data_IF_916788310052
#
_entry.id   IF_916788310052
#
_cell.length_a   1.000
_cell.length_b   1.000
_cell.length_c   1.000
_cell.angle_alpha   90.00
_cell.angle_beta   90.00
_cell.angle_gamma   90.00
#
_symmetry.space_group_name_H-M   'P 1'
#
loop_
_entity.id
_entity.type
_entity.pdbx_description
1 polymer ?
#
# COMPACT_ATOMS: atom_id res chain seq x y z
N UNK A 1 -31.72 4.66 -1.33
CA UNK A 1 -30.03 4.50 -0.93
C UNK A 1 -29.99 3.34 -0.25
N UNK A 2 -29.53 1.94 -0.66
CA UNK A 2 -29.24 0.84 0.59
C UNK A 2 -28.51 1.28 1.08
N UNK A 3 -28.42 1.62 2.88
CA UNK A 3 -27.66 2.53 3.73
C UNK A 3 -27.25 0.47 3.95
N UNK A 4 -25.92 0.51 3.82
CA UNK A 4 -25.54 -0.84 4.65
C UNK A 4 -25.34 -0.87 5.86
N UNK A 5 -25.39 -1.62 6.53
CA UNK A 5 -25.87 -1.93 7.94
C UNK A 5 -24.47 -1.44 8.93
N UNK A 6 -23.47 -1.65 8.10
CA UNK A 6 -22.19 -1.35 8.27
C UNK A 6 -20.74 -0.33 8.41
N UNK A 7 -20.10 0.39 8.82
CA UNK A 7 -19.34 1.13 8.57
C UNK A 7 -18.59 1.05 7.36
N UNK A 8 -18.29 1.51 5.85
CA UNK A 8 -17.35 1.55 5.27
C UNK A 8 -15.98 2.89 5.84
N UNK A 9 -15.06 2.64 5.28
CA UNK A 9 -13.64 2.94 5.41
C UNK A 9 -12.67 2.41 4.32
N UNK A 10 -11.87 3.62 3.71
CA UNK A 10 -11.03 3.81 2.73
C UNK A 10 -9.86 4.21 2.76
N UNK A 11 -8.85 3.70 2.24
CA UNK A 11 -7.39 4.22 2.35
C UNK A 11 -7.00 5.20 1.33
N UNK A 12 -6.35 5.95 1.98
CA UNK A 12 -5.81 7.11 1.40
C UNK A 12 -4.08 6.98 1.55
N UNK A 13 -3.69 7.58 0.91
CA UNK A 13 -2.29 8.24 0.96
C UNK A 13 -1.47 8.49 2.01
N UNK A 14 -0.44 8.06 3.05
CA UNK A 14 0.06 8.79 4.12
C UNK A 14 0.22 9.88 3.97
N UNK A 15 -0.15 10.55 3.37
CA UNK A 15 0.62 12.32 3.11
C UNK A 15 1.03 13.01 4.09
N UNK A 16 -0.25 12.87 5.08
CA UNK A 16 0.03 14.11 5.94
C UNK A 16 1.09 13.52 7.55
N UNK A 17 0.93 11.95 7.41
CA UNK A 17 2.27 11.49 8.83
C UNK A 17 3.54 11.86 7.82
N UNK A 18 3.81 11.68 6.98
CA UNK A 18 5.11 11.63 5.87
C UNK A 18 5.30 13.35 6.53
N UNK A 19 4.62 14.94 5.70
CA UNK A 19 5.12 15.73 6.05
C UNK A 19 5.36 15.84 7.60
N UNK A 20 4.84 15.49 8.27
CA UNK A 20 5.21 15.57 9.74
C UNK A 20 6.90 14.82 10.14
N UNK A 21 7.06 13.80 9.45
CA UNK A 21 8.06 12.84 9.48
C UNK A 21 9.62 13.29 8.49
N UNK A 22 9.48 13.99 7.28
CA UNK A 22 10.30 14.30 6.78
C UNK A 22 11.56 15.21 7.73
N UNK A 23 12.80 15.58 7.33
CA UNK A 23 13.97 16.15 8.07
C UNK A 23 14.31 17.26 6.84
N UNK A 24 14.36 16.38 5.34
CA UNK A 24 15.08 17.09 4.44
C UNK A 24 13.34 18.21 4.06
N UNK A 25 12.42 18.10 4.18
CA UNK A 25 11.46 18.52 3.58
C UNK A 25 10.56 18.35 2.03
N UNK A 26 11.21 16.93 1.47
CA UNK A 26 11.06 16.36 0.45
C UNK A 26 10.34 15.12 1.05
N UNK A 27 9.34 14.83 0.46
CA UNK A 27 8.42 13.51 0.53
C UNK A 27 8.04 12.85 -0.63
N UNK A 28 8.60 11.49 -0.96
CA UNK A 28 7.81 11.04 -2.50
C UNK A 28 6.83 9.99 -2.25
N UNK A 29 5.97 10.19 -3.12
CA UNK A 29 4.80 9.46 -3.14
C UNK A 29 4.68 8.21 -4.06
N UNK A 30 4.97 7.01 -3.70
CA UNK A 30 4.60 5.80 -4.94
C UNK A 30 3.44 5.15 -4.82
N UNK A 31 2.84 5.63 -5.75
CA UNK A 31 1.66 5.07 -5.95
C UNK A 31 0.99 4.31 -7.43
N UNK A 32 0.36 4.02 -7.94
CA UNK A 32 -0.53 3.97 -9.31
C UNK A 32 -0.36 4.82 -10.36
N UNK A 33 -0.11 5.02 -11.38
CA UNK A 33 -0.12 6.08 -12.67
C UNK A 33 -1.85 7.03 -12.88
N UNK A 34 -2.53 5.93 -12.44
CA UNK A 34 -3.67 6.53 -12.28
C UNK A 34 -3.88 7.40 -10.69
N UNK A 35 -3.66 6.87 -9.90
CA UNK A 35 -3.58 7.31 -8.04
C UNK A 35 -2.76 8.90 -8.28
N UNK A 36 -1.77 8.65 -8.70
CA UNK A 36 -0.73 10.24 -9.04
C UNK A 36 -1.16 11.47 -9.69
N UNK A 37 -2.15 10.72 -10.76
CA UNK A 37 -3.24 11.52 -11.73
C UNK A 37 -4.54 12.60 -10.93
N UNK A 38 -5.07 11.89 -9.97
CA UNK A 38 -6.61 12.01 -9.35
C UNK A 38 -6.52 13.46 -8.94
N UNK A 39 -7.65 14.09 -9.05
CA UNK A 39 -7.45 15.28 -8.40
C UNK A 39 -7.46 15.16 -6.91
N UNK A 40 -8.27 14.61 -6.51
CA UNK A 40 -8.19 14.03 -4.77
C UNK A 40 -7.18 14.06 -4.25
N UNK A 41 -5.60 13.23 -5.04
CA UNK A 41 -4.44 12.91 -4.66
C UNK A 41 -4.09 14.54 -4.49
N UNK A 42 -3.49 15.44 -5.02
CA UNK A 42 -3.83 17.03 -5.50
C UNK A 42 -3.67 17.75 -3.90
N UNK A 43 -5.15 17.22 -3.85
CA UNK A 43 -6.28 18.14 -2.66
C UNK A 43 -5.58 17.64 -1.58
N UNK A 44 -5.30 16.32 -1.23
CA UNK A 44 -4.49 15.58 -0.09
C UNK A 44 -3.12 16.36 0.01
N UNK A 45 -2.34 16.56 -1.10
CA UNK A 45 -1.31 17.36 -0.55
C UNK A 45 -0.77 18.45 -0.64
N UNK A 46 -1.90 19.43 -1.15
CA UNK A 46 -1.86 21.26 -0.87
C UNK A 46 -2.73 20.97 0.58
N UNK A 47 -3.65 20.02 1.50
CA UNK A 47 -4.36 20.35 2.56
C UNK A 47 -3.35 19.70 3.20
N UNK A 48 -2.48 18.97 3.45
CA UNK A 48 -0.98 18.32 4.30
C UNK A 48 -0.29 18.58 4.37
N UNK A 49 0.70 19.02 3.18
CA UNK A 49 1.79 19.54 2.66
C UNK A 49 2.34 20.22 2.22
N UNK A 50 1.48 21.21 2.30
CA UNK A 50 1.90 23.25 1.92
C UNK A 50 2.95 23.27 2.24
N UNK A 51 4.42 22.70 2.73
CA UNK A 51 5.48 23.02 3.34
C UNK A 51 6.38 22.08 3.22
N UNK A 52 6.14 20.86 2.05
CA UNK A 52 7.12 20.05 2.24
C UNK A 52 6.90 19.82 0.48
N UNK A 53 8.32 19.53 -0.69
CA UNK A 53 8.21 19.28 -1.56
C UNK A 53 7.73 17.86 -1.81
N UNK A 54 6.87 17.32 -2.49
CA UNK A 54 5.74 16.48 -2.74
C UNK A 54 6.24 15.60 -4.29
N UNK A 55 7.09 14.46 -4.57
CA UNK A 55 7.75 14.04 -5.75
C UNK A 55 6.94 13.13 -5.70
N UNK A 56 6.35 12.83 -7.01
CA UNK A 56 5.12 11.57 -7.05
C UNK A 56 5.52 10.90 -8.39
N UNK A 57 5.74 9.51 -7.66
CA UNK A 57 6.32 8.78 -9.47
C UNK A 57 5.22 7.67 -9.42
N UNK A 58 4.51 7.65 -10.45
CA UNK A 58 3.09 6.31 -10.79
C UNK A 58 4.30 5.44 -11.37
N UNK A 59 3.80 4.48 -11.10
CA UNK A 59 4.08 3.12 -11.48
C UNK A 59 3.39 1.78 -11.36
N UNK A 60 2.81 1.39 -12.42
CA UNK A 60 1.94 0.17 -12.58
C UNK A 60 3.25 -1.32 -12.38
N UNK A 61 4.21 -0.97 -13.05
CA UNK A 61 5.71 -2.03 -13.08
C UNK A 61 5.72 -2.51 -11.56
N UNK A 62 5.53 -1.53 -11.02
CA UNK A 62 5.96 -1.79 -9.18
C UNK A 62 4.78 -2.91 -8.59
N UNK A 63 3.57 -2.75 -9.29
CA UNK A 63 2.32 -3.51 -8.75
C UNK A 63 2.76 -5.59 -9.37
N UNK A 64 3.17 -5.01 -10.86
CA UNK A 64 3.56 -6.18 -11.51
C UNK A 64 4.54 -7.14 -10.59
N UNK A 65 5.82 -6.40 -10.10
CA UNK A 65 6.50 -6.94 -9.31
C UNK A 65 6.43 -7.75 -8.17
N UNK A 66 4.96 -6.77 -7.37
CA UNK A 66 4.49 -7.13 -6.12
C UNK A 66 3.64 -8.36 -6.05
N UNK A 67 2.80 -8.43 -7.71
CA UNK A 67 2.03 -9.63 -7.93
C UNK A 67 3.23 -10.51 -8.24
N UNK A 68 4.05 -10.52 -8.84
CA UNK A 68 5.15 -11.79 -9.15
C UNK A 68 5.91 -12.48 -7.82
N UNK A 69 5.92 -11.56 -6.98
CA UNK A 69 6.39 -11.83 -5.57
C UNK A 69 5.63 -12.71 -4.66
N UNK A 70 4.36 -12.07 -5.03
CA UNK A 70 3.34 -12.89 -4.22
C UNK A 70 3.47 -14.41 -4.54
N UNK A 71 3.64 -14.25 -6.15
CA UNK A 71 3.66 -15.48 -6.76
C UNK A 71 5.34 -16.67 -6.53
N UNK A 72 6.30 -15.90 -6.21
CA UNK A 72 7.16 -16.90 -6.00
C UNK A 72 8.16 -15.93 -6.37
N UNK A 73 7.86 -15.56 -7.44
CA UNK A 73 9.29 -14.92 -7.96
C UNK A 73 10.12 -14.07 -7.37
N UNK A 74 11.49 -14.05 -7.28
CA UNK A 74 12.45 -13.33 -6.83
C UNK A 74 12.27 -12.04 -7.60
N UNK A 75 12.32 -11.00 -7.03
CA UNK A 75 12.35 -9.02 -7.69
C UNK A 75 13.69 -8.96 -7.73
N UNK A 76 13.99 -8.42 -9.07
CA UNK A 76 14.90 -8.00 -9.72
C UNK A 76 15.23 -6.56 -9.13
N UNK A 77 16.53 -6.23 -8.38
CA UNK A 77 16.53 -4.91 -7.88
C UNK A 77 16.84 -4.05 -9.06
N UNK A 78 17.54 -3.96 -9.95
CA UNK A 78 17.70 -3.74 -11.01
C UNK A 78 16.17 -3.14 -11.36
N UNK A 79 15.23 -3.95 -11.66
CA UNK A 79 14.12 -3.26 -11.63
C UNK A 79 13.33 -2.01 -10.84
N UNK A 80 13.50 -2.38 -9.47
CA UNK A 80 13.26 -1.53 -8.57
C UNK A 80 13.80 -0.33 -8.67
N UNK A 81 15.05 -0.36 -9.19
CA UNK A 81 16.34 0.63 -9.18
C UNK A 81 15.82 1.39 -10.39
N UNK A 82 15.58 0.76 -11.36
CA UNK A 82 15.55 1.58 -12.74
C UNK A 82 13.25 2.72 -12.83
N UNK A 83 13.27 1.78 -11.91
CA UNK A 83 11.86 2.55 -11.84
C UNK A 83 11.71 3.80 -10.47
N UNK A 84 12.37 3.87 -9.84
CA UNK A 84 12.86 4.80 -8.47
C UNK A 84 14.06 5.52 -9.02
N UNK A 85 14.64 5.40 -10.16
CA UNK A 85 15.80 6.19 -11.11
C UNK A 85 15.75 7.62 -10.67
N UNK A 86 14.40 8.47 -11.30
CA UNK A 86 13.63 9.74 -10.96
C UNK A 86 14.51 10.34 -9.64
N UNK A 87 14.06 9.62 -8.52
CA UNK A 87 14.47 10.22 -7.43
C UNK A 87 16.13 10.20 -7.26
N UNK A 88 17.07 8.61 -7.88
CA UNK A 88 18.25 8.23 -7.44
C UNK A 88 18.90 9.44 -7.83
N UNK A 89 18.54 10.46 -9.23
CA UNK A 89 19.33 10.91 -9.95
C UNK A 89 19.25 12.91 -8.82
N UNK A 90 18.62 12.78 -8.51
CA UNK A 90 18.19 14.07 -7.44
C UNK A 90 19.48 14.71 -6.54
N UNK A 91 19.78 15.56 -6.70
CA UNK A 91 20.83 16.41 -5.64
C UNK A 91 19.87 15.84 -3.97
N UNK A 92 18.94 16.15 -3.83
CA UNK A 92 18.02 16.18 -2.76
C UNK A 92 16.83 15.14 -2.76
N UNK A 93 16.93 13.92 -2.82
CA UNK A 93 16.25 12.92 -3.04
C UNK A 93 14.97 13.08 -1.53
N UNK A 94 14.03 12.36 -1.69
CA UNK A 94 13.37 12.17 -0.98
C UNK A 94 13.59 11.40 0.66
N UNK A 95 13.59 11.58 1.22
CA UNK A 95 13.65 11.40 2.78
C UNK A 95 12.97 10.59 3.41
N UNK A 96 11.18 10.48 3.08
CA UNK A 96 10.66 9.86 3.84
C UNK A 96 9.76 9.72 2.45
N UNK A 97 9.19 8.26 2.13
CA UNK A 97 8.50 8.06 1.01
C UNK A 97 7.32 7.32 1.00
N UNK A 98 5.90 7.64 0.69
CA UNK A 98 4.59 7.06 0.78
C UNK A 98 4.59 6.16 0.00
N UNK A 99 4.11 4.80 0.84
CA UNK A 99 3.44 3.79 -0.20
C UNK A 99 1.85 3.93 -0.41
N UNK A 100 1.30 4.89 -1.54
CA UNK A 100 0.46 5.21 -1.84
C UNK A 100 -0.44 3.67 -2.11
N UNK A 101 0.21 2.83 -2.47
CA UNK A 101 -0.54 2.05 -3.15
C UNK A 101 -0.71 0.42 -2.19
N UNK A 102 -1.46 -0.28 -1.76
CA UNK A 102 -1.75 -1.58 -1.03
C UNK A 102 -0.45 -2.70 -1.21
N UNK A 103 -0.37 -2.66 -2.62
CA UNK A 103 0.98 -3.66 -3.51
C UNK A 103 2.31 -3.49 -2.57
N UNK A 104 3.14 -2.13 -2.70
CA UNK A 104 4.21 -1.46 -2.52
C UNK A 104 4.73 -1.67 -1.20
N UNK A 105 4.25 -2.06 0.35
CA UNK A 105 4.27 -2.49 1.34
C UNK A 105 5.40 -3.98 0.97
N UNK A 106 4.72 -4.69 0.31
CA UNK A 106 5.02 -6.23 -0.31
C UNK A 106 6.72 -5.93 -1.29
N UNK A 107 6.97 -4.36 -0.92
CA UNK A 107 8.14 -4.65 -1.96
C UNK A 107 9.05 -4.08 -1.43
N UNK A 108 8.80 -3.89 0.25
CA UNK A 108 9.38 -2.84 1.42
C UNK A 108 10.82 -3.13 1.61
N UNK A 109 11.28 -4.50 1.40
CA UNK A 109 12.91 -4.70 1.33
C UNK A 109 13.63 -4.41 0.33
N UNK A 110 13.00 -4.92 -0.91
CA UNK A 110 13.39 -4.41 -2.17
C UNK A 110 14.06 -2.66 -2.23
N UNK A 111 12.77 -2.39 -1.99
CA UNK A 111 12.90 -0.51 -1.99
C UNK A 111 13.42 -0.11 -0.92
N UNK A 112 13.83 -0.43 0.13
CA UNK A 112 14.75 -0.27 1.20
C UNK A 112 16.53 -0.42 0.62
N UNK A 113 16.95 -1.63 0.14
CA UNK A 113 17.78 -1.94 -0.66
C UNK A 113 18.40 -1.54 -1.81
N UNK A 114 17.28 -0.21 -2.52
CA UNK A 114 17.52 0.75 -3.48
C UNK A 114 17.84 1.99 -3.09
N UNK A 115 16.57 2.39 -2.65
CA UNK A 115 16.58 3.70 -2.12
C UNK A 115 17.60 4.49 -0.89
N UNK A 116 17.97 5.62 -1.03
CA UNK A 116 19.15 6.15 -0.31
C UNK A 116 18.95 5.62 0.90
N UNK A 117 20.11 5.49 1.87
CA UNK A 117 20.22 5.19 2.66
C UNK A 117 19.60 6.17 4.44
N UNK A 118 18.84 5.33 5.07
CA UNK A 118 17.88 6.00 6.23
C UNK A 118 16.51 6.64 5.27
N UNK A 119 16.55 6.44 3.93
CA UNK A 119 14.72 6.60 3.48
C UNK A 119 13.92 5.62 4.45
N UNK A 120 12.89 6.69 4.87
CA UNK A 120 11.78 6.15 5.81
C UNK A 120 10.59 6.02 5.08
N UNK A 121 10.42 4.54 4.81
CA UNK A 121 8.99 4.19 4.07
C UNK A 121 8.06 4.13 5.21
N UNK A 122 7.15 4.76 4.79
CA UNK A 122 5.45 4.73 5.28
C UNK A 122 4.37 4.43 4.45
N UNK A 123 3.43 3.67 5.01
CA UNK A 123 1.84 3.41 4.57
C UNK A 123 1.07 3.72 5.33
N UNK A 124 -0.16 3.21 4.92
CA UNK A 124 -1.72 3.29 5.89
C UNK A 124 -1.73 2.20 6.72
N UNK A 125 -1.20 1.03 6.49
CA UNK A 125 -1.50 -0.59 7.14
C UNK A 125 -1.50 -0.21 8.96
N UNK A 126 -0.64 0.53 9.36
CA UNK A 126 -0.77 0.27 11.10
C UNK A 126 -1.62 0.73 11.13
N UNK A 127 -2.32 2.51 10.61
CA UNK A 127 -2.94 4.22 10.79
C UNK A 127 -4.64 2.91 11.10
N UNK A 128 -4.99 2.46 9.72
CA UNK A 128 -5.99 1.68 9.43
C UNK A 128 -6.25 0.47 10.65
N UNK A 129 -4.90 -0.22 10.83
CA UNK A 129 -5.09 -1.30 11.87
C UNK A 129 -6.00 -0.92 13.20
N UNK A 130 -5.62 0.47 13.29
CA UNK A 130 -5.74 1.09 14.99
C UNK A 130 -7.14 1.52 14.84
N UNK A 131 -7.50 2.38 13.73
CA UNK A 131 -9.01 2.84 13.38
C UNK A 131 -10.14 1.82 13.56
N UNK A 132 -9.34 0.41 12.90
CA UNK A 132 -10.28 -0.67 12.86
C UNK A 132 -10.48 -1.23 14.32
N UNK A 133 -9.63 -1.50 15.08
CA UNK A 133 -9.49 -1.67 16.49
C UNK A 133 -10.36 -0.90 17.10
N UNK A 134 -10.27 0.40 17.17
CA UNK A 134 -11.14 1.24 17.94
C UNK A 134 -12.64 1.24 17.37
N UNK A 135 -12.94 1.45 16.41
CA UNK A 135 -14.10 1.02 15.75
C UNK A 135 -15.09 -0.40 15.93
N UNK A 136 -14.27 -1.53 16.39
CA UNK A 136 -14.88 -2.44 16.86
C UNK A 136 -14.88 -2.66 18.31
N UNK A 137 -14.05 -1.90 19.24
CA UNK A 137 -14.39 -1.54 20.43
C UNK A 137 -15.68 -0.49 20.92
N UNK A 138 -16.06 0.68 19.71
CA UNK A 138 -16.82 1.67 20.50
C UNK A 138 -17.76 1.17 19.48
N UNK A 139 -17.93 0.57 18.45
CA UNK A 139 -18.99 1.67 17.48
C UNK A 139 -19.61 -0.08 16.36
N UNK A 140 -19.07 -1.25 16.93
CA UNK A 140 -19.50 -1.99 16.31
C UNK A 140 -20.28 -3.30 16.72
N UNK A 141 -21.36 -3.81 16.34
CA UNK A 141 -21.57 -5.16 16.82
C UNK A 141 -21.14 -6.32 17.12
N UNK A 142 -20.97 -6.75 18.50
CA UNK A 142 -20.46 -7.95 19.01
C UNK A 142 -20.93 -9.13 17.91
N UNK A 143 -20.10 -9.28 16.69
CA UNK A 143 -20.12 -10.69 16.16
C UNK A 143 -18.63 -11.25 16.02
N UNK A 144 -19.21 -12.52 15.84
CA UNK A 144 -17.69 -13.18 16.61
C UNK A 144 -18.48 -14.80 16.30
N UNK A 145 -17.16 -15.10 15.53
CA UNK A 145 -17.56 -16.46 14.43
C UNK A 145 -16.11 -17.36 14.81
N UNK A 146 -16.12 -18.30 15.04
CA UNK A 146 -14.74 -19.86 15.11
C UNK A 146 -15.18 -20.34 14.07
N UNK A 147 -15.32 -19.87 13.05
CA UNK A 147 -15.05 -20.59 11.50
C UNK A 147 -13.74 -19.83 11.16
N UNK A 148 -12.75 -21.11 10.39
CA UNK A 148 -11.63 -20.72 10.08
C UNK A 148 -11.64 -19.36 8.77
N UNK A 149 -10.69 -18.54 8.84
CA UNK A 149 -10.18 -17.95 7.92
C UNK A 149 -10.55 -18.20 6.82
N UNK A 150 -11.04 -17.22 5.99
CA UNK A 150 -11.13 -17.65 4.55
C UNK A 150 -10.85 -16.76 3.25
N UNK A 151 -9.58 -16.91 2.66
CA UNK A 151 -9.82 -15.94 1.51
C UNK A 151 -10.40 -16.19 0.09
N UNK A 152 -10.96 -14.84 -0.54
CA UNK A 152 -11.73 -14.72 -1.50
C UNK A 152 -11.46 -14.31 -2.67
N UNK A 153 -11.39 -14.61 -4.00
CA UNK A 153 -11.71 -14.20 -5.19
C UNK A 153 -12.59 -14.26 -5.75
N UNK A 154 -12.79 -13.71 -6.63
CA UNK A 154 -13.47 -12.86 -7.67
C UNK A 154 -13.61 -14.06 -9.05
N UNK A 155 -12.47 -14.38 -9.23
CA UNK A 155 -11.84 -15.35 -10.25
C UNK A 155 -11.46 -16.58 -9.34
N UNK A 156 -11.37 -17.69 -9.73
CA UNK A 156 -10.58 -18.76 -9.05
C UNK A 156 -9.72 -19.67 -10.58
N UNK A 157 -8.80 -19.27 -10.94
CA UNK A 157 -8.41 -19.54 -11.82
C UNK A 157 -6.72 -20.02 -11.23
N UNK A 158 -5.80 -20.92 -12.49
CA UNK A 158 -4.44 -20.89 -12.61
C UNK A 158 -4.16 -19.96 -11.89
N UNK A 159 -3.81 -18.75 -12.06
CA UNK A 159 -3.13 -17.73 -11.03
C UNK A 159 -3.80 -17.43 -9.66
N UNK A 160 -4.96 -17.50 -9.40
CA UNK A 160 -5.49 -17.39 -7.81
C UNK A 160 -4.94 -18.75 -6.88
N UNK A 161 -4.94 -19.63 -7.86
CA UNK A 161 -4.45 -21.05 -7.15
C UNK A 161 -3.35 -20.84 -6.50
N UNK A 162 -2.15 -19.87 -7.17
CA UNK A 162 -0.98 -20.10 -7.44
C UNK A 162 -0.25 -18.90 -5.87
N UNK A 163 -1.76 -18.33 -5.38
CA UNK A 163 -1.58 -17.25 -4.24
C UNK A 163 -1.76 -18.10 -2.56
N UNK A 164 -2.11 -19.31 -3.10
CA UNK A 164 -2.63 -20.07 -1.25
C UNK A 164 -1.81 -20.53 -0.76
N UNK A 165 -0.24 -20.62 -1.27
CA UNK A 165 0.43 -20.99 -0.11
C UNK A 165 0.88 -19.42 0.59
N UNK A 166 1.00 -18.44 -0.21
CA UNK A 166 1.00 -17.38 0.64
C UNK A 166 -0.33 -17.08 1.55
N UNK A 167 -1.17 -16.73 1.23
CA UNK A 167 -2.32 -16.80 1.78
C UNK A 167 -2.56 -17.72 3.07
N UNK A 168 -2.12 -18.61 3.29
CA UNK A 168 -1.63 -19.64 4.08
C UNK A 168 -0.70 -19.02 5.29
N UNK A 169 0.20 -18.73 4.81
CA UNK A 169 1.07 -17.41 5.79
C UNK A 169 1.01 -16.58 6.08
N UNK A 170 -0.68 -15.96 5.90
CA UNK A 170 -1.26 -14.35 6.28
C UNK A 170 -2.36 -15.17 7.06
N UNK A 171 -2.17 -16.70 7.44
CA UNK A 171 -3.35 -17.03 8.11
C UNK A 171 -4.74 -17.37 7.77
N UNK A 172 -4.51 -17.54 5.66
CA UNK A 172 -5.82 -18.02 5.35
C UNK A 172 -5.84 -19.18 4.73
N UNK A 173 -6.53 -20.58 5.73
CA UNK A 173 -6.18 -21.88 5.10
C UNK A 173 -7.04 -22.37 3.73
N UNK A 174 -8.14 -21.33 3.87
CA UNK A 174 -8.85 -22.17 2.43
C UNK A 174 -8.91 -20.14 1.36
N UNK A 175 -9.20 -20.46 0.26
CA UNK A 175 -8.97 -19.92 -1.09
C UNK A 175 -10.29 -20.66 -1.97
N UNK A 176 -11.31 -19.12 -1.45
CA UNK A 176 -12.93 -19.61 -2.19
C UNK A 176 -13.26 -18.59 -3.27
N UNK A 177 -13.51 -18.74 -4.29
CA UNK A 177 -14.34 -17.41 -5.45
C UNK A 177 -15.45 -17.42 -4.51
N UNK A 178 -15.64 -16.02 -4.82
CA UNK A 178 -16.79 -15.26 -4.32
C UNK A 178 -18.31 -15.32 -5.33
N UNK A 179 -19.53 -16.38 -4.92
CA UNK A 179 -20.48 -16.37 -5.64
C UNK A 179 -21.09 -14.67 -5.63
N UNK A 180 -20.98 -14.22 -6.95
CA UNK A 180 -21.74 -12.60 -7.12
C UNK A 180 -22.86 -13.00 -7.57
#
# INVERSE_FOLDING_TARGET
MNVLPFRLWGVVPAIKPAARLTRNGVVGLLATRATVRRPYTHELVSQFAGSCKIEMLGSAELVELAEAKLHGAEVALDEVRRIVQPWLRMTEPPDTVVLGCTHFPLLREELQQVLPEGTRLIDSGAAIARRTAWLLEHEAPEVHSSQQNVAFCTELDGEAVQLSPVLRRYGFPLLEKLAL
#
